data_IF_210885159277
#
_entry.id   IF_210885159277
#
_cell.length_a   1.000
_cell.length_b   1.000
_cell.length_c   1.000
_cell.angle_alpha   90.00
_cell.angle_beta   90.00
_cell.angle_gamma   90.00
#
_symmetry.space_group_name_H-M   'P 1'
#
loop_
_entity.id
_entity.type
_entity.pdbx_description
1 polymer ?
#
# COMPACT_ATOMS: atom_id res chain seq x y z
N UNK A 1 -14.49 -62.89 3.80
CA UNK A 1 -14.19 -62.90 3.91
C UNK A 1 -13.74 -62.13 3.27
N UNK A 2 -13.25 -61.67 3.39
CA UNK A 2 -12.75 -61.09 2.70
C UNK A 2 -13.54 -59.75 2.49
N UNK A 3 -13.33 -59.37 2.92
CA UNK A 3 -13.56 -58.73 1.85
C UNK A 3 -13.57 -57.65 2.75
N UNK A 4 -13.59 -57.20 2.66
CA UNK A 4 -13.80 -56.73 2.88
C UNK A 4 -13.23 -55.71 2.97
N UNK A 5 -12.66 -55.47 2.92
CA UNK A 5 -12.16 -55.00 2.90
C UNK A 5 -11.69 -54.20 2.73
N UNK A 6 -11.82 -54.03 2.11
CA UNK A 6 -11.23 -52.77 1.40
C UNK A 6 -11.65 -51.99 1.17
N UNK A 7 -12.42 -51.67 1.31
CA UNK A 7 -13.04 -50.80 1.13
C UNK A 7 -12.63 -49.99 1.52
N UNK A 8 -11.77 -49.67 1.96
CA UNK A 8 -12.10 -48.42 2.43
C UNK A 8 -11.49 -47.40 2.61
N UNK A 9 -10.44 -47.94 2.24
CA UNK A 9 -9.33 -46.87 2.29
C UNK A 9 -9.60 -45.48 1.58
N UNK A 10 -10.48 -45.81 0.39
CA UNK A 10 -10.22 -44.80 -0.13
C UNK A 10 -10.78 -43.52 0.36
N UNK A 11 -11.53 -43.58 1.28
CA UNK A 11 -12.23 -42.55 1.81
C UNK A 11 -10.89 -41.33 2.06
N UNK A 12 -10.03 -41.52 2.09
CA UNK A 12 -9.68 -40.21 2.57
C UNK A 12 -8.52 -39.28 1.39
N UNK A 13 -8.97 -39.52 0.06
CA UNK A 13 -8.56 -38.86 -0.62
C UNK A 13 -8.97 -37.26 -0.95
N UNK A 14 -10.54 -37.46 -0.72
CA UNK A 14 -11.01 -36.12 -0.93
C UNK A 14 -10.91 -35.15 -0.23
N UNK A 15 -10.25 -35.76 0.90
CA UNK A 15 -10.24 -34.22 1.98
C UNK A 15 -9.15 -33.40 1.26
N UNK A 16 -7.96 -33.89 0.75
CA UNK A 16 -6.92 -33.62 0.74
C UNK A 16 -7.06 -32.13 -0.98
N UNK A 17 -7.74 -32.72 -1.68
CA UNK A 17 -8.14 -31.39 -2.53
C UNK A 17 -8.74 -30.59 -1.82
N UNK A 18 -9.24 -30.17 -1.39
CA UNK A 18 -10.09 -29.13 -0.79
C UNK A 18 -9.13 -28.52 -0.19
N UNK A 19 -7.72 -28.78 0.18
CA UNK A 19 -6.98 -27.70 0.67
C UNK A 19 -6.10 -26.80 -0.14
N UNK A 20 -6.30 -27.31 -1.15
CA UNK A 20 -5.55 -26.46 -2.40
C UNK A 20 -6.61 -25.20 -2.87
N UNK A 21 -7.54 -25.96 -2.96
CA UNK A 21 -8.53 -24.38 -3.21
C UNK A 21 -8.60 -23.35 -2.63
N UNK A 22 -7.84 -23.27 -1.31
CA UNK A 22 -8.37 -22.26 -0.93
C UNK A 22 -6.92 -21.42 -0.64
N UNK A 23 -5.64 -21.73 -1.26
CA UNK A 23 -5.10 -21.05 -1.36
C UNK A 23 -4.82 -20.72 -2.59
N UNK A 24 -5.71 -20.67 -3.62
CA UNK A 24 -6.15 -20.08 -4.66
C UNK A 24 -6.74 -18.67 -4.53
N UNK A 25 -6.94 -18.23 -3.72
CA UNK A 25 -7.79 -17.20 -3.61
C UNK A 25 -6.88 -16.10 -3.00
N UNK A 26 -5.51 -15.50 -3.47
CA UNK A 26 -5.05 -15.06 -2.74
C UNK A 26 -5.68 -13.35 -3.28
N UNK A 27 -6.04 -13.39 -4.65
CA UNK A 27 -6.51 -12.07 -4.97
C UNK A 27 -7.26 -10.99 -4.21
N UNK A 28 -8.06 -11.95 -2.77
CA UNK A 28 -8.98 -10.64 -2.29
C UNK A 28 -8.13 -9.71 -1.40
N UNK A 29 -8.55 -8.75 -1.68
CA UNK A 29 -7.64 -6.93 -0.93
C UNK A 29 -7.83 -7.21 -0.11
N UNK A 30 -7.40 -6.80 1.18
CA UNK A 30 -7.76 -6.52 2.54
C UNK A 30 -7.51 -5.11 2.36
N UNK A 31 -8.43 -4.72 3.46
CA UNK A 31 -8.42 -3.18 4.13
C UNK A 31 -7.93 -2.95 5.25
N UNK A 32 -7.03 -1.92 5.47
CA UNK A 32 -6.39 -2.29 6.41
C UNK A 32 -6.77 -0.43 6.85
N UNK A 33 -7.12 -0.05 8.15
CA UNK A 33 -7.53 1.20 8.68
C UNK A 33 -6.05 1.96 8.85
N UNK A 34 -6.47 3.63 7.98
CA UNK A 34 -5.04 4.13 8.55
C UNK A 34 -5.59 4.85 9.00
N UNK A 35 -4.87 6.03 9.72
CA UNK A 35 -4.97 7.37 10.04
C UNK A 35 -4.07 8.12 9.53
N UNK A 36 -4.46 9.11 8.95
CA UNK A 36 -3.50 10.15 8.33
C UNK A 36 -3.38 11.41 8.85
N UNK A 37 -2.41 11.97 9.00
CA UNK A 37 -2.55 13.42 9.84
C UNK A 37 -2.61 14.69 8.42
N UNK A 38 -3.12 15.72 8.47
CA UNK A 38 -3.81 16.37 7.66
C UNK A 38 -3.65 17.91 8.35
N UNK A 39 -3.01 18.70 7.84
CA UNK A 39 -3.13 19.80 7.74
C UNK A 39 -3.93 20.87 7.16
N UNK A 40 -3.97 22.18 7.84
CA UNK A 40 -4.88 23.16 7.09
C UNK A 40 -4.26 23.74 6.08
N UNK A 41 -3.13 24.04 6.22
CA UNK A 41 -2.00 24.85 5.20
C UNK A 41 -1.24 23.94 4.22
N UNK A 42 -0.42 24.49 3.47
CA UNK A 42 0.96 23.44 2.39
C UNK A 42 1.74 23.22 4.08
N UNK A 43 2.30 22.29 3.99
CA UNK A 43 3.80 21.43 4.79
C UNK A 43 5.01 22.53 4.23
N UNK A 44 5.01 22.47 2.83
CA UNK A 44 6.35 22.90 2.16
C UNK A 44 7.44 23.62 3.13
N UNK A 45 6.72 25.02 3.80
CA UNK A 45 8.01 25.67 4.37
C UNK A 45 8.32 24.47 5.59
N UNK A 46 7.38 23.78 6.22
CA UNK A 46 7.37 23.08 7.32
C UNK A 46 8.72 22.25 7.12
N UNK A 47 8.25 21.37 5.97
CA UNK A 47 9.52 20.34 5.29
C UNK A 47 10.82 20.74 4.92
N UNK A 48 10.72 21.87 4.50
CA UNK A 48 12.49 22.17 4.13
C UNK A 48 12.94 22.80 5.05
N UNK A 49 12.37 23.11 6.08
CA UNK A 49 12.85 23.76 7.29
C UNK A 49 13.91 22.78 8.67
N UNK A 50 12.20 21.67 8.73
CA UNK A 50 12.69 20.80 9.28
C UNK A 50 13.33 19.73 9.05
N UNK A 51 13.36 19.07 7.35
CA UNK A 51 14.16 17.81 6.81
C UNK A 51 14.89 18.14 5.81
N UNK A 52 14.66 19.39 5.31
CA UNK A 52 15.43 19.58 3.80
C UNK A 52 14.79 19.23 2.79
N UNK A 53 13.39 18.73 2.87
CA UNK A 53 12.95 18.39 1.36
C UNK A 53 12.46 19.31 0.60
N UNK A 54 12.31 18.55 -0.05
CA UNK A 54 11.95 19.67 -1.56
C UNK A 54 10.94 18.85 -2.66
N UNK A 55 9.70 20.09 -3.18
CA UNK A 55 9.20 18.90 -3.83
C UNK A 55 10.14 18.14 -4.53
N UNK A 56 9.56 17.17 -5.54
CA UNK A 56 10.07 15.74 -6.50
C UNK A 56 8.96 15.76 -7.44
N UNK A 57 8.42 15.17 -7.28
CA UNK A 57 7.33 14.59 -7.94
C UNK A 57 5.74 15.30 -7.46
N UNK A 58 4.83 15.34 -8.35
CA UNK A 58 3.70 15.66 -7.91
C UNK A 58 2.82 14.95 -9.34
N UNK A 59 1.66 15.00 -9.00
CA UNK A 59 0.68 13.78 -9.82
C UNK A 59 -0.77 14.15 -9.33
N UNK A 60 -1.65 13.46 -9.87
CA UNK A 60 -3.15 13.77 -9.64
C UNK A 60 -3.47 12.01 -9.03
N UNK A 61 -4.40 11.83 -8.37
CA UNK A 61 -4.57 10.11 -7.38
C UNK A 61 -5.78 10.59 -7.12
N UNK A 62 -6.10 8.98 -6.35
CA UNK A 62 -7.28 9.23 -5.60
C UNK A 62 -7.13 8.28 -4.83
N UNK A 63 -7.63 8.09 -3.50
CA UNK A 63 -7.71 7.32 -2.22
C UNK A 63 -8.75 6.99 -1.79
N UNK A 64 -9.01 6.01 -2.05
CA UNK A 64 -10.62 4.84 -1.75
C UNK A 64 -10.45 5.02 -0.20
N UNK A 65 -11.91 5.34 0.19
CA UNK A 65 -12.41 5.93 1.65
C UNK A 65 -13.44 4.91 1.55
N UNK A 66 -14.22 4.56 2.68
CA UNK A 66 -15.09 3.64 3.18
C UNK A 66 -16.35 4.44 2.37
N UNK A 67 -16.97 3.33 1.93
CA UNK A 67 -18.15 2.99 1.21
C UNK A 67 -18.02 3.55 -0.13
N UNK A 68 -16.65 3.01 -0.34
CA UNK A 68 -16.19 2.72 -1.95
C UNK A 68 -16.28 3.41 -2.67
N UNK A 69 -16.03 5.23 -2.17
CA UNK A 69 -15.68 6.37 -2.45
C UNK A 69 -14.44 6.77 -2.58
N UNK A 70 -14.31 7.53 -3.93
CA UNK A 70 -12.63 7.90 -3.92
C UNK A 70 -12.49 9.46 -3.76
N UNK A 71 -11.42 9.71 -3.26
CA UNK A 71 -11.37 10.94 -2.91
C UNK A 71 -9.86 11.58 -3.61
N UNK A 72 -10.40 12.32 -4.39
CA UNK A 72 -9.42 12.69 -5.90
C UNK A 72 -8.96 13.95 -5.09
N UNK A 73 -7.19 14.06 -5.42
CA UNK A 73 -6.68 15.10 -5.05
C UNK A 73 -5.26 15.02 -5.70
N UNK A 74 -4.55 16.29 -5.26
CA UNK A 74 -2.66 16.01 -5.96
C UNK A 74 -1.86 15.04 -4.71
N UNK A 75 -1.20 14.84 -5.25
CA UNK A 75 -0.13 14.23 -4.69
C UNK A 75 1.42 14.79 -4.92
N UNK A 76 2.32 15.11 -4.10
CA UNK A 76 3.49 15.44 -4.17
C UNK A 76 4.85 14.61 -3.26
N UNK A 77 5.41 14.44 -3.63
CA UNK A 77 6.58 13.40 -2.96
C UNK A 77 7.49 14.59 -2.76
N UNK A 78 8.12 15.00 -1.43
CA UNK A 78 9.00 15.77 -0.85
C UNK A 78 10.44 15.03 -0.74
N UNK A 79 11.38 15.14 -1.08
CA UNK A 79 12.59 14.60 -0.69
C UNK A 79 13.76 15.05 -0.63
N UNK A 80 14.34 15.36 0.37
CA UNK A 80 15.96 15.95 0.59
C UNK A 80 16.89 15.20 -0.38
N UNK A 81 17.42 15.94 -0.62
CA UNK A 81 17.76 15.61 -2.36
C UNK A 81 19.48 15.21 -2.05
N UNK A 82 19.89 14.59 -1.12
CA UNK A 82 20.79 13.86 -0.68
C UNK A 82 20.61 12.76 -0.43
N UNK A 83 19.16 12.10 -0.69
CA UNK A 83 18.51 10.94 -0.32
C UNK A 83 18.14 10.48 1.23
N UNK A 84 18.16 11.39 1.66
CA UNK A 84 17.69 11.43 3.17
C UNK A 84 16.55 10.95 3.71
N UNK A 85 15.56 11.70 3.76
CA UNK A 85 13.74 11.39 3.93
C UNK A 85 13.53 11.67 2.34
N UNK A 86 11.80 11.31 3.12
CA UNK A 86 10.96 11.71 1.90
C UNK A 86 9.67 11.50 2.77
N UNK A 87 8.90 12.56 1.85
CA UNK A 87 7.40 12.89 2.70
C UNK A 87 6.46 12.71 1.18
N UNK A 88 5.24 12.05 1.43
CA UNK A 88 4.03 11.61 0.35
C UNK A 88 2.92 12.79 0.92
N UNK A 89 2.51 14.14 0.59
CA UNK A 89 1.32 14.29 0.39
C UNK A 89 0.31 13.95 -0.21
N UNK A 90 -0.78 14.04 0.46
CA UNK A 90 -1.93 14.00 -0.50
C UNK A 90 -2.73 15.28 -0.10
N UNK A 91 -3.20 16.25 -1.06
CA UNK A 91 -4.10 17.23 -1.07
C UNK A 91 -5.48 17.04 -1.64
N UNK A 92 -6.55 17.03 -1.36
CA UNK A 92 -7.80 16.79 -1.70
C UNK A 92 -8.06 17.94 -2.30
N UNK A 93 -7.67 19.01 -1.16
CA UNK A 93 -8.16 20.19 -1.56
C UNK A 93 -7.26 21.21 -1.46
N UNK A 94 -6.91 22.33 -2.08
CA UNK A 94 -6.00 22.90 -1.79
C UNK A 94 -5.78 24.10 -0.38
N UNK A 95 -6.43 23.69 0.39
CA UNK A 95 -6.69 24.10 1.56
C UNK A 95 -6.05 22.89 2.97
N UNK A 96 -6.21 21.49 2.32
CA UNK A 96 -5.88 20.27 3.31
C UNK A 96 -4.66 19.65 3.04
N UNK A 97 -3.74 19.34 3.70
CA UNK A 97 -2.40 18.41 3.00
C UNK A 97 -2.58 17.53 4.16
N UNK A 98 -2.29 16.42 3.64
CA UNK A 98 -2.30 14.89 4.46
C UNK A 98 -1.02 14.51 4.44
N UNK A 99 -0.58 14.09 5.06
CA UNK A 99 0.80 13.02 5.06
C UNK A 99 0.18 11.54 4.81
N UNK A 100 0.70 11.53 3.67
CA UNK A 100 0.63 9.54 3.77
C UNK A 100 1.34 8.74 4.35
N UNK A 101 2.55 9.24 3.95
CA UNK A 101 3.96 8.39 4.37
C UNK A 101 5.29 9.45 3.70
N UNK A 102 6.01 8.73 5.14
CA UNK A 102 7.31 9.48 5.73
C UNK A 102 8.23 8.07 5.32
N UNK A 103 9.61 8.47 5.06
CA UNK A 103 10.40 7.20 4.96
C UNK A 103 12.01 8.03 5.08
N UNK A 104 12.76 6.88 5.03
CA UNK A 104 14.01 7.28 4.69
C UNK A 104 15.05 6.64 3.80
N UNK A 105 16.19 6.66 3.38
CA UNK A 105 17.04 5.94 2.25
C UNK A 105 16.33 5.27 0.83
N UNK A 106 15.60 6.57 0.21
CA UNK A 106 15.45 6.12 -0.83
C UNK A 106 16.80 6.20 -1.41
N UNK A 107 16.52 5.04 -2.93
CA UNK A 107 17.48 4.98 -3.89
C UNK A 107 16.82 4.36 -5.12
N UNK A 108 17.35 5.04 -6.07
CA UNK A 108 16.50 4.54 -7.30
C UNK A 108 16.59 3.35 -7.90
N UNK A 109 15.85 3.01 -8.45
CA UNK A 109 15.28 1.17 -8.78
C UNK A 109 15.61 1.62 -10.30
N UNK A 110 16.51 0.89 -11.02
CA UNK A 110 16.96 1.27 -12.20
C UNK A 110 16.09 -0.60 -12.95
N UNK A 111 15.61 -0.10 -14.33
CA UNK A 111 14.64 -1.51 -14.62
C UNK A 111 15.66 -2.08 -15.54
N UNK A 112 14.67 -3.29 -14.67
CA UNK A 112 15.36 -4.86 -15.21
C UNK A 112 15.65 -4.97 -13.46
N UNK A 113 16.34 -4.31 -12.62
CA UNK A 113 16.79 -4.89 -11.77
C UNK A 113 15.71 -5.51 -10.51
N UNK A 114 16.43 -6.58 -10.14
CA UNK A 114 15.33 -6.83 -8.80
C UNK A 114 15.75 -6.20 -7.56
N UNK A 115 14.52 -6.18 -7.05
CA UNK A 115 14.27 -5.55 -5.46
C UNK A 115 15.23 -6.41 -4.20
#
# INVERSE_FOLDING_TARGET
MKWLTAFLCMLAIPALAQDQQQEQTPMALQQFPMFVNCLPSSPEDMLLQRYGELPFLEGLGSIIIPGDRSLNGKMTMYLEPQGGTFTIIFQPTEDISCMIMSGSDIIPVLPGEPL
#
